data_IF_913337103760
#
_entry.id   IF_913337103760
#
_cell.length_a   1.000
_cell.length_b   1.000
_cell.length_c   1.000
_cell.angle_alpha   90.00
_cell.angle_beta   90.00
_cell.angle_gamma   90.00
#
_symmetry.space_group_name_H-M   'P 1'
#
loop_
_entity.id
_entity.type
_entity.pdbx_description
1 polymer ?
#
# COMPACT_ATOMS: atom_id res chain seq x y z
N UNK A 1 -16.88 44.54 -13.17
CA UNK A 1 -16.81 43.32 -12.59
C UNK A 1 -15.42 42.72 -12.56
N UNK A 2 -15.26 42.93 -11.13
CA UNK A 2 -14.08 42.66 -10.81
C UNK A 2 -13.91 41.06 -10.30
N UNK A 3 -13.13 40.18 -10.89
CA UNK A 3 -13.21 39.17 -10.70
C UNK A 3 -12.57 38.78 -9.48
N UNK A 4 -12.95 38.24 -8.86
CA UNK A 4 -12.63 37.85 -7.16
C UNK A 4 -11.78 37.04 -7.45
N UNK A 5 -10.74 36.98 -7.52
CA UNK A 5 -9.65 36.01 -6.49
C UNK A 5 -9.70 34.85 -6.05
N UNK A 6 -10.15 33.93 -5.64
CA UNK A 6 -10.34 33.04 -4.85
C UNK A 6 -8.93 32.92 -4.16
N UNK A 7 -8.23 33.54 -3.19
CA UNK A 7 -7.39 33.05 -2.49
C UNK A 7 -7.10 31.79 -2.59
N UNK A 8 -6.27 30.59 -3.13
CA UNK A 8 -6.07 29.84 -2.85
C UNK A 8 -4.95 29.54 -1.65
N UNK A 9 -6.28 29.21 -0.43
CA UNK A 9 -5.19 28.26 0.50
C UNK A 9 -4.92 27.16 0.07
N UNK A 10 -3.36 27.81 0.34
CA UNK A 10 -2.15 26.51 0.29
C UNK A 10 -2.33 25.83 1.43
N UNK A 11 -2.90 24.97 2.42
CA UNK A 11 -3.28 24.18 3.67
C UNK A 11 -1.33 23.25 3.41
N UNK A 12 -0.31 23.64 4.44
CA UNK A 12 0.77 23.29 4.98
C UNK A 12 0.63 21.83 5.51
N UNK A 13 0.94 20.69 5.05
CA UNK A 13 0.27 19.21 6.14
C UNK A 13 1.09 18.78 6.66
N UNK A 14 1.86 18.95 7.44
CA UNK A 14 2.55 18.54 8.58
C UNK A 14 1.91 17.21 9.14
N UNK A 15 2.79 15.86 8.77
CA UNK A 15 2.04 14.84 9.08
C UNK A 15 3.12 14.55 9.68
N UNK A 16 3.05 14.62 11.15
CA UNK A 16 3.32 13.90 12.61
C UNK A 16 4.24 12.56 11.99
N UNK A 17 5.40 12.73 12.89
CA UNK A 17 6.49 11.54 12.96
C UNK A 17 5.59 10.32 12.98
N UNK A 18 4.80 10.51 14.01
CA UNK A 18 3.55 9.15 14.59
C UNK A 18 2.84 8.64 13.05
N UNK A 19 2.46 9.62 13.03
CA UNK A 19 1.15 8.93 11.89
C UNK A 19 1.85 7.97 10.39
N UNK A 20 2.96 8.70 10.05
CA UNK A 20 4.00 8.12 9.03
C UNK A 20 4.35 6.30 9.84
N UNK A 21 4.59 6.94 10.76
CA UNK A 21 5.27 5.10 11.74
C UNK A 21 4.46 4.15 11.98
N UNK A 22 2.71 4.89 12.26
CA UNK A 22 2.19 4.06 12.27
C UNK A 22 1.53 3.00 10.84
N UNK A 23 1.14 4.16 9.72
CA UNK A 23 1.11 3.51 8.13
C UNK A 23 2.62 2.99 7.82
N UNK A 24 3.93 3.19 8.34
CA UNK A 24 4.53 2.26 7.84
C UNK A 24 4.52 0.79 8.57
N UNK A 25 4.41 0.65 9.36
CA UNK A 25 4.27 -0.51 10.56
C UNK A 25 2.99 -1.63 10.09
N UNK A 26 2.42 -1.06 9.06
CA UNK A 26 1.75 -2.13 8.04
C UNK A 26 2.12 -2.59 6.36
N UNK A 27 2.67 -1.31 5.84
CA UNK A 27 3.68 -1.62 4.78
C UNK A 27 4.81 -2.77 4.84
N UNK A 28 4.79 -3.52 3.70
CA UNK A 28 5.96 -4.50 3.10
C UNK A 28 5.87 -4.41 1.91
N UNK A 29 7.46 -4.53 1.44
CA UNK A 29 8.09 -4.96 0.30
C UNK A 29 7.96 -6.26 0.09
N UNK A 30 7.90 -6.75 -1.29
CA UNK A 30 8.32 -7.99 -1.72
C UNK A 30 9.36 -8.23 -2.30
N UNK A 31 10.24 -8.41 -2.26
CA UNK A 31 11.79 -8.99 -2.63
C UNK A 31 12.45 -10.28 -3.23
N UNK A 32 12.65 -9.78 -4.56
CA UNK A 32 12.54 -11.12 -5.12
C UNK A 32 14.25 -11.07 -5.38
N UNK A 33 14.60 -12.87 -5.54
CA UNK A 33 16.25 -12.80 -6.12
C UNK A 33 16.56 -13.40 -7.29
N UNK A 34 17.47 -12.31 -8.11
CA UNK A 34 18.04 -12.52 -9.03
C UNK A 34 19.51 -13.23 -9.13
N UNK A 35 19.84 -14.10 -9.78
CA UNK A 35 21.10 -14.02 -10.78
C UNK A 35 21.34 -13.39 -11.55
N UNK A 36 23.01 -12.95 -11.34
CA UNK A 36 22.97 -11.85 -13.07
C UNK A 36 24.83 -12.08 -12.78
N UNK A 37 25.24 -11.50 -14.13
CA UNK A 37 26.31 -11.79 -14.39
C UNK A 37 27.19 -11.15 -13.23
N UNK A 38 27.10 -10.49 -12.82
CA UNK A 38 27.73 -9.63 -11.64
C UNK A 38 27.90 -10.11 -9.78
N UNK A 39 26.73 -11.33 -9.81
CA UNK A 39 26.14 -11.91 -8.99
C UNK A 39 24.80 -11.91 -8.18
N UNK A 40 24.59 -12.23 -7.42
CA UNK A 40 22.88 -12.47 -6.49
C UNK A 40 22.86 -11.29 -6.36
N UNK A 41 22.11 -10.62 -6.89
CA UNK A 41 20.91 -9.18 -6.79
C UNK A 41 19.53 -9.53 -6.02
N UNK A 42 19.39 -8.60 -5.52
CA UNK A 42 17.68 -8.41 -4.71
C UNK A 42 16.95 -7.41 -6.09
N UNK A 43 15.64 -7.69 -6.25
CA UNK A 43 14.57 -6.72 -7.00
C UNK A 43 13.20 -6.56 -6.09
N UNK A 44 12.53 -5.41 -6.14
CA UNK A 44 11.47 -4.96 -5.54
C UNK A 44 10.16 -5.75 -6.28
N UNK A 45 9.51 -6.45 -6.28
CA UNK A 45 8.29 -7.25 -6.67
C UNK A 45 7.13 -6.47 -6.41
N UNK A 46 7.09 -5.66 -6.20
CA UNK A 46 5.97 -4.42 -5.33
C UNK A 46 5.80 -4.60 -3.62
N UNK A 47 4.72 -3.63 -3.43
CA UNK A 47 4.67 -3.29 -1.85
C UNK A 47 2.92 -4.25 -1.45
N UNK A 48 2.91 -4.23 -0.71
CA UNK A 48 1.81 -5.03 0.26
C UNK A 48 1.35 -4.02 1.80
N UNK A 49 0.09 -4.10 1.99
CA UNK A 49 -0.14 -3.98 3.03
C UNK A 49 -0.72 -5.27 3.93
N UNK A 50 -0.13 -5.27 5.48
CA UNK A 50 -0.98 -6.20 6.43
C UNK A 50 -2.33 -5.77 6.53
N UNK A 51 -2.97 -6.68 6.52
CA UNK A 51 -4.58 -6.68 6.76
C UNK A 51 -5.01 -8.01 7.19
N UNK A 52 -6.32 -7.72 8.27
CA UNK A 52 -7.05 -8.45 8.69
C UNK A 52 -8.23 -8.43 8.04
N UNK A 53 -8.85 -9.26 7.10
CA UNK A 53 -10.19 -9.15 6.31
C UNK A 53 -11.24 -10.13 6.71
N UNK A 54 -12.22 -9.83 7.20
CA UNK A 54 -12.97 -10.85 7.50
C UNK A 54 -12.71 -12.50 8.41
N UNK A 55 -11.47 -12.05 9.33
CA UNK A 55 -11.00 -12.71 10.51
C UNK A 55 -10.05 -13.30 10.10
N UNK A 56 -9.38 -13.14 8.68
CA UNK A 56 -8.01 -13.74 7.76
C UNK A 56 -7.01 -12.89 7.94
N UNK A 57 -6.15 -13.11 8.55
CA UNK A 57 -4.62 -12.13 8.34
C UNK A 57 -4.23 -12.68 6.46
N UNK A 58 -3.39 -11.52 6.37
CA UNK A 58 -2.68 -11.40 4.98
C UNK A 58 -2.50 -10.17 4.42
N UNK A 59 -2.04 -10.32 3.38
CA UNK A 59 -1.15 -8.62 2.80
C UNK A 59 -2.12 -8.60 1.64
N UNK A 60 -2.91 -7.27 1.82
CA UNK A 60 -3.40 -6.54 0.22
C UNK A 60 -2.73 -6.17 -0.62
N UNK A 61 -2.57 -6.55 -1.59
CA UNK A 61 -1.62 -6.21 -2.65
C UNK A 61 -2.48 -5.93 -4.14
N UNK A 62 -1.16 -5.18 -5.23
CA UNK A 62 -2.26 -5.54 -6.61
C UNK A 62 -2.29 -6.64 -7.43
N UNK A 63 -3.20 -7.51 -8.03
CA UNK A 63 -2.99 -8.65 -8.99
C UNK A 63 -1.44 -8.90 -9.38
N UNK A 64 -1.10 -7.75 -10.11
CA UNK A 64 -0.19 -8.49 -11.02
C UNK A 64 1.29 -8.37 -10.17
N UNK A 65 1.50 -7.73 -8.99
CA UNK A 65 2.40 -8.50 -7.82
C UNK A 65 2.24 -9.79 -7.17
N UNK A 66 1.09 -10.00 -6.78
CA UNK A 66 0.51 -11.11 -6.25
C UNK A 66 0.86 -12.85 -7.60
N UNK A 67 0.50 -12.42 -8.74
CA UNK A 67 1.27 -13.16 -9.69
C UNK A 67 2.51 -12.97 -10.54
N UNK A 68 3.58 -12.06 -10.13
CA UNK A 68 5.10 -11.97 -10.56
C UNK A 68 5.82 -12.70 -8.98
N UNK A 69 4.55 -12.76 -7.67
CA UNK A 69 5.42 -13.73 -6.48
C UNK A 69 5.21 -15.01 -6.75
N UNK A 70 4.34 -15.06 -7.37
CA UNK A 70 4.05 -16.88 -7.89
C UNK A 70 5.25 -17.17 -8.77
N UNK A 71 5.65 -16.68 -9.48
CA UNK A 71 6.72 -17.21 -10.95
C UNK A 71 7.97 -16.94 -9.61
N UNK A 72 8.24 -16.67 -8.58
CA UNK A 72 9.19 -16.64 -7.37
C UNK A 72 9.21 -18.40 -6.99
N UNK A 73 10.92 -19.02 -6.68
CA UNK A 73 10.92 -19.72 -5.65
C UNK A 73 11.10 -19.40 -4.42
N UNK A 74 11.32 -17.93 -4.06
CA UNK A 74 11.54 -17.44 -2.98
C UNK A 74 11.19 -16.27 -3.20
N UNK A 75 10.78 -15.69 -2.14
CA UNK A 75 10.69 -14.14 -1.66
C UNK A 75 10.84 -13.79 -0.66
N UNK A 76 11.80 -12.44 -0.20
CA UNK A 76 11.95 -11.89 0.94
C UNK A 76 10.79 -10.98 1.08
N UNK A 77 10.23 -10.86 2.18
CA UNK A 77 9.81 -9.83 2.77
C UNK A 77 10.29 -8.54 3.60
N UNK A 78 10.09 -7.64 3.04
CA UNK A 78 10.61 -6.55 4.16
C UNK A 78 9.77 -5.64 4.87
N UNK A 79 9.90 -5.27 6.14
CA UNK A 79 9.09 -4.73 7.11
C UNK A 79 9.55 -3.03 7.26
N UNK A 80 8.79 -1.90 7.13
CA UNK A 80 9.22 -0.77 7.84
C UNK A 80 8.85 -0.08 8.43
N UNK A 81 9.94 -0.61 9.75
CA UNK A 81 10.03 -0.28 11.46
C UNK A 81 11.77 -0.14 11.72
N UNK A 82 11.56 0.68 12.97
CA UNK A 82 12.90 0.78 13.20
C UNK A 82 13.46 -0.48 13.58
N UNK A 83 15.07 0.06 12.52
CA UNK A 83 16.49 -0.53 12.90
C UNK A 83 16.37 -2.47 13.15
N UNK A 84 15.95 -2.91 12.14
CA UNK A 84 16.66 -4.53 12.26
C UNK A 84 16.88 -5.06 11.13
N UNK A 85 17.90 -6.12 10.73
CA UNK A 85 18.19 -6.71 10.15
C UNK A 85 17.24 -7.79 9.54
N UNK A 86 16.60 -8.02 8.20
CA UNK A 86 15.06 -8.67 8.03
C UNK A 86 15.58 -9.92 7.06
N UNK A 87 14.93 -11.46 7.49
CA UNK A 87 16.07 -12.35 6.89
C UNK A 87 14.29 -13.73 6.83
N UNK A 88 12.68 -12.43 6.61
CA UNK A 88 11.90 -13.16 6.26
C UNK A 88 12.14 -13.63 4.72
N UNK A 89 11.97 -15.14 4.52
CA UNK A 89 11.54 -15.52 3.01
C UNK A 89 10.63 -16.43 3.43
N UNK A 90 9.68 -16.16 2.44
CA UNK A 90 9.01 -17.48 1.93
C UNK A 90 9.11 -18.25 0.75
N UNK A 91 8.32 -19.43 0.26
CA UNK A 91 8.33 -20.21 -1.18
C UNK A 91 6.52 -19.99 -1.26
N UNK A 92 6.16 -18.75 -2.29
CA UNK A 92 4.98 -18.41 -2.75
C UNK A 92 3.83 -19.46 -3.03
N UNK A 93 4.42 -21.14 -3.74
CA UNK A 93 4.17 -22.03 -4.24
C UNK A 93 4.16 -22.95 -3.28
N UNK A 94 4.67 -22.78 -1.72
CA UNK A 94 3.73 -23.79 -0.37
C UNK A 94 2.45 -23.83 -0.36
N UNK A 95 2.18 -25.32 -0.49
CA UNK A 95 0.27 -25.75 -0.18
C UNK A 95 -0.62 -24.94 0.61
N UNK A 96 0.14 -23.83 1.53
CA UNK A 96 -0.61 -23.36 2.40
C UNK A 96 -1.28 -21.94 2.53
N UNK A 97 -0.18 -21.51 1.12
CA UNK A 97 -0.36 -20.19 0.91
C UNK A 97 -2.19 -20.07 0.10
N UNK A 98 -2.78 -18.95 0.40
CA UNK A 98 -4.10 -18.96 -0.47
C UNK A 98 -4.07 -17.79 -1.08
N UNK A 99 -4.05 -17.51 -2.83
CA UNK A 99 -4.18 -16.42 -3.05
C UNK A 99 -5.71 -16.55 -3.72
N UNK A 100 -6.37 -14.88 -3.97
CA UNK A 100 -7.49 -14.56 -4.11
C UNK A 100 -6.81 -13.17 -4.62
N UNK A 101 -7.20 -13.43 -6.42
CA UNK A 101 -6.81 -12.36 -7.35
C UNK A 101 -7.75 -12.17 -8.25
N UNK A 102 -8.25 -10.72 -8.66
CA UNK A 102 -9.17 -10.29 -9.06
C UNK A 102 -9.77 -10.57 -11.02
N UNK A 103 -8.34 -10.52 -11.64
CA UNK A 103 -8.16 -10.52 -13.27
C UNK A 103 -6.55 -10.95 -13.39
N UNK A 104 -6.25 -11.59 -14.47
CA UNK A 104 -5.14 -11.87 -14.94
C UNK A 104 -4.83 -10.37 -16.12
N UNK A 105 -5.70 -10.07 -16.46
CA UNK A 105 -5.55 -8.20 -17.21
C UNK A 105 -4.72 -7.20 -16.33
N UNK A 106 -3.66 -6.58 -16.95
CA UNK A 106 -2.81 -5.71 -16.32
C UNK A 106 -3.40 -4.33 -17.03
N UNK A 107 -3.09 -3.25 -17.03
CA UNK A 107 -3.24 -1.88 -17.26
C UNK A 107 -4.03 -1.04 -16.41
N UNK A 108 -4.00 0.11 -17.04
CA UNK A 108 -4.85 1.30 -16.27
C UNK A 108 -6.21 1.41 -16.26
N UNK A 109 -6.41 0.52 -16.81
CA UNK A 109 -8.53 0.14 -16.28
C UNK A 109 -8.74 -1.36 -15.79
N UNK A 110 -7.72 -1.81 -15.27
CA UNK A 110 -7.87 -3.78 -14.98
C UNK A 110 -8.40 -3.28 -13.70
N UNK A 111 -9.61 -3.86 -13.32
CA UNK A 111 -9.09 -4.42 -11.61
C UNK A 111 -8.31 -5.51 -11.13
N UNK A 112 -7.20 -4.55 -10.59
CA UNK A 112 -5.77 -5.19 -10.54
C UNK A 112 -5.57 -4.79 -8.84
N UNK A 113 -6.58 -6.39 -7.82
CA UNK A 113 -5.95 -6.20 -6.96
C UNK A 113 -5.86 -7.99 -6.30
N UNK A 114 -4.75 -7.94 -5.25
CA UNK A 114 -5.07 -9.41 -4.80
C UNK A 114 -5.03 -9.33 -3.07
N UNK A 115 -5.51 -10.28 -2.82
CA UNK A 115 -5.19 -10.83 -1.07
C UNK A 115 -4.47 -12.11 -1.22
N UNK A 116 -3.07 -12.07 -0.34
CA UNK A 116 -2.56 -13.09 0.20
C UNK A 116 -2.68 -13.67 1.56
N UNK A 117 -2.95 -14.79 1.54
CA UNK A 117 -3.11 -15.76 2.62
C UNK A 117 -1.64 -16.26 2.70
N UNK A 118 -0.38 -15.55 3.57
CA UNK A 118 0.62 -16.07 3.96
C UNK A 118 0.79 -17.25 4.27
N UNK A 119 1.76 -18.35 4.40
CA UNK A 119 1.90 -19.57 4.65
C UNK A 119 1.81 -19.50 6.10
N UNK A 120 1.94 -20.18 7.60
CA UNK A 120 1.27 -19.92 8.56
C UNK A 120 2.82 -19.44 9.97
N UNK A 121 3.78 -20.17 9.22
CA UNK A 121 5.34 -19.94 10.10
C UNK A 121 5.39 -17.78 9.41
N UNK A 122 5.57 -17.35 7.85
CA UNK A 122 5.57 -16.17 7.93
C UNK A 122 4.81 -15.17 7.96
N UNK A 123 3.21 -15.98 8.50
CA UNK A 123 2.10 -15.30 9.15
C UNK A 123 2.69 -15.16 10.48
N UNK A 124 3.05 -15.89 11.20
CA UNK A 124 3.40 -15.93 12.71
C UNK A 124 4.52 -14.88 13.23
N UNK A 125 5.50 -14.43 11.96
CA UNK A 125 6.66 -14.04 12.33
C UNK A 125 6.54 -12.81 11.97
N UNK A 126 5.28 -12.16 10.91
CA UNK A 126 5.26 -11.03 10.88
C UNK A 126 4.18 -10.36 12.26
N UNK A 127 3.05 -11.40 12.69
CA UNK A 127 2.36 -10.89 13.60
C UNK A 127 3.19 -10.75 15.08
N UNK A 128 4.33 -10.97 14.92
CA UNK A 128 5.17 -11.01 16.57
C UNK A 128 5.89 -9.47 16.45
N UNK A 129 5.80 -8.69 15.15
CA UNK A 129 6.83 -7.79 14.96
C UNK A 129 6.01 -6.56 14.36
N UNK A 130 5.02 -6.92 13.76
CA UNK A 130 3.95 -6.10 13.06
C UNK A 130 2.24 -6.21 12.98
N UNK A 131 2.05 -5.44 12.76
CA UNK A 131 0.28 -5.26 13.04
C UNK A 131 -0.28 -5.62 11.61
N UNK A 132 -1.61 -5.99 11.87
CA UNK A 132 -2.28 -6.04 10.69
C UNK A 132 -3.37 -5.20 10.81
N UNK A 133 -3.91 -4.86 10.00
CA UNK A 133 -4.70 -3.26 10.03
C UNK A 133 -5.68 -4.05 9.62
N UNK A 134 -7.14 -3.85 10.42
CA UNK A 134 -8.43 -4.27 10.93
C UNK A 134 -9.35 -3.87 10.15
N UNK A 135 -9.62 -4.69 8.76
CA UNK A 135 -10.67 -4.14 8.10
C UNK A 135 -12.60 -4.29 8.36
N UNK A 136 -12.04 -5.69 9.16
CA UNK A 136 -13.49 -5.82 9.71
C UNK A 136 -13.82 -4.56 10.66
N UNK A 137 -13.17 -4.18 11.34
CA UNK A 137 -13.58 -2.58 12.18
C UNK A 137 -14.06 -1.48 11.07
N UNK A 138 -12.88 -1.29 9.98
CA UNK A 138 -13.14 -0.39 8.91
C UNK A 138 -14.65 -0.51 8.35
N UNK A 139 -14.64 -1.64 7.49
CA UNK A 139 -16.11 -1.96 7.42
C UNK A 139 -17.21 -1.69 7.84
N UNK A 140 -17.44 -2.19 9.13
CA UNK A 140 -18.18 -1.94 10.32
C UNK A 140 -18.54 -0.38 10.52
N UNK A 141 -17.29 0.54 10.76
CA UNK A 141 -17.65 2.34 10.66
C UNK A 141 -18.16 2.73 9.64
N UNK A 142 -17.71 2.38 8.51
CA UNK A 142 -18.18 3.11 7.11
C UNK A 142 -19.72 2.40 7.30
N UNK A 143 -19.79 1.50 7.36
CA UNK A 143 -21.10 0.97 7.02
C UNK A 143 -22.12 1.53 8.63
N UNK A 144 -22.10 1.63 9.84
CA UNK A 144 -22.70 2.61 10.97
C UNK A 144 -22.84 4.19 10.74
N UNK A 145 -21.73 4.40 10.61
CA UNK A 145 -21.46 6.04 10.65
C UNK A 145 -22.20 6.71 9.23
N UNK A 146 -22.31 5.40 8.22
CA UNK A 146 -22.12 6.37 6.72
C UNK A 146 -21.71 7.96 6.19
N UNK A 147 -20.87 8.16 6.83
CA UNK A 147 -19.93 9.35 7.12
C UNK A 147 -18.52 8.57 6.01
N UNK A 148 -17.90 9.06 5.96
CA UNK A 148 -16.19 9.31 5.61
C UNK A 148 -15.95 10.70 6.09
N UNK A 149 -14.60 10.84 6.36
CA UNK A 149 -14.20 11.55 7.04
C UNK A 149 -13.97 13.07 6.66
N UNK A 150 -14.76 13.95 7.69
CA UNK A 150 -14.77 15.93 7.37
C UNK A 150 -12.90 15.70 6.91
N UNK A 151 -12.49 16.64 5.52
CA UNK A 151 -11.40 17.28 4.85
C UNK A 151 -10.44 15.87 4.97
N UNK A 152 -10.30 14.77 4.40
CA UNK A 152 -9.61 13.77 3.78
C UNK A 152 -7.71 14.38 3.58
N UNK A 153 -7.26 13.68 4.09
CA UNK A 153 -5.73 13.81 3.21
C UNK A 153 -5.71 12.72 3.13
N UNK A 154 -5.26 12.91 1.97
CA UNK A 154 -5.10 11.66 0.86
C UNK A 154 -3.16 11.17 0.75
N UNK A 155 -2.81 9.46 1.43
CA UNK A 155 -1.62 9.25 1.54
C UNK A 155 -1.54 8.29 0.22
N UNK A 156 -0.48 8.11 -0.74
CA UNK A 156 -0.08 6.45 -1.01
C UNK A 156 1.41 6.33 -0.58
N UNK A 157 1.43 5.09 -0.09
CA UNK A 157 2.69 4.55 0.69
C UNK A 157 3.08 3.38 -0.14
N UNK A 158 4.41 2.98 -0.44
CA UNK A 158 5.03 1.43 -0.88
C UNK A 158 6.52 2.31 -1.30
N UNK A 159 7.27 0.91 -1.62
CA UNK A 159 8.73 0.39 -2.12
C UNK A 159 8.46 1.39 -3.43
N UNK A 160 10.01 2.33 -3.27
CA UNK A 160 10.56 3.09 -4.13
C UNK A 160 11.87 1.96 -4.95
N UNK A 161 11.28 1.49 -6.15
CA UNK A 161 12.06 0.46 -6.69
C UNK A 161 13.70 0.97 -7.38
N UNK A 162 13.34 2.12 -7.65
CA UNK A 162 14.66 2.91 -8.43
C UNK A 162 15.64 3.45 -7.31
N UNK A 163 14.92 3.76 -6.00
CA UNK A 163 15.67 4.28 -4.84
C UNK A 163 16.01 2.79 -3.97
N UNK A 164 16.21 1.75 -4.63
CA UNK A 164 16.61 0.76 -3.67
C UNK A 164 18.33 0.77 -4.00
N UNK A 165 18.93 0.68 -3.05
CA UNK A 165 20.73 0.21 -2.80
C UNK A 165 20.61 -0.65 -3.44
N UNK A 166 22.37 -1.09 -4.66
CA UNK A 166 22.30 -2.52 -4.95
C UNK A 166 23.06 -3.36 -3.84
N UNK A 167 22.78 -4.25 -4.49
CA UNK A 167 23.29 -5.27 -3.31
C UNK A 167 24.90 -5.20 -2.87
N UNK A 168 25.25 -5.71 -1.80
CA UNK A 168 26.37 -6.05 -1.57
C UNK A 168 26.17 -8.00 -1.33
N UNK A 169 26.61 -8.72 -2.21
CA UNK A 169 26.67 -10.29 -2.43
C UNK A 169 27.57 -11.20 -2.00
N UNK A 170 27.40 -12.20 -1.48
CA UNK A 170 28.33 -13.40 -1.63
C UNK A 170 27.83 -14.23 -1.79
N UNK A 171 28.52 -15.70 -1.84
CA UNK A 171 27.89 -17.02 -1.68
C UNK A 171 26.74 -17.17 -1.24
N UNK A 172 26.65 -16.68 -0.07
CA UNK A 172 25.95 -17.39 1.61
C UNK A 172 24.62 -16.04 1.59
N UNK A 173 24.98 -14.73 1.18
CA UNK A 173 24.34 -13.45 1.69
C UNK A 173 24.29 -12.93 0.87
N UNK A 174 22.94 -11.73 0.73
CA UNK A 174 22.69 -10.78 -0.20
C UNK A 174 22.32 -9.67 0.60
N UNK A 175 23.21 -8.38 0.90
CA UNK A 175 22.62 -7.42 1.92
C UNK A 175 22.10 -6.33 0.83
N UNK A 176 20.92 -5.99 1.42
CA UNK A 176 20.52 -4.88 0.34
C UNK A 176 19.55 -3.86 0.84
N UNK A 177 19.62 -2.97 0.48
CA UNK A 177 18.26 -1.62 1.27
C UNK A 177 17.72 -1.17 0.23
N UNK A 178 16.00 -1.08 0.67
CA UNK A 178 14.98 -0.53 0.19
C UNK A 178 14.04 0.50 0.81
N UNK A 179 13.78 1.51 0.19
CA UNK A 179 13.41 3.12 0.38
C UNK A 179 12.15 2.39 0.49
N UNK A 180 10.97 3.01 0.93
CA UNK A 180 9.65 3.30 1.18
C UNK A 180 9.63 4.81 1.14
N UNK A 181 8.59 5.11 0.38
CA UNK A 181 7.87 6.57 0.49
C UNK A 181 6.47 6.67 0.61
N UNK A 182 6.32 7.81 1.65
CA UNK A 182 4.84 8.14 1.51
C UNK A 182 4.62 9.61 0.83
N UNK A 183 3.59 9.30 -0.16
CA UNK A 183 3.56 10.57 -0.76
C UNK A 183 2.14 11.41 0.05
N UNK A 184 1.78 12.33 0.33
CA UNK A 184 0.98 13.53 0.32
C UNK A 184 0.21 13.77 -1.07
N UNK A 185 -1.19 13.68 -1.41
CA UNK A 185 -1.36 14.14 -2.53
C UNK A 185 -2.71 14.39 -2.86
N UNK A 186 -3.20 14.73 -3.59
CA UNK A 186 -4.74 15.15 -4.55
C UNK A 186 -5.47 13.79 -4.97
N UNK A 187 -6.75 13.48 -5.07
CA UNK A 187 -7.46 12.94 -5.92
C UNK A 187 -8.20 13.26 -6.74
N UNK A 188 -8.24 12.69 -7.75
CA UNK A 188 -8.84 13.07 -8.67
C UNK A 188 -9.36 11.43 -9.22
N UNK A 189 -10.82 11.49 -8.81
CA UNK A 189 -12.03 10.30 -9.52
C UNK A 189 -12.46 10.52 -10.67
N UNK A 190 -11.75 9.39 -11.32
CA UNK A 190 -12.63 9.35 -12.47
C UNK A 190 -13.86 9.11 -12.93
N UNK A 191 -14.88 10.27 -13.25
CA UNK A 191 -16.04 10.12 -12.96
C UNK A 191 -16.90 9.22 -13.41
N UNK A 192 -16.20 8.53 -14.71
CA UNK A 192 -16.76 7.49 -15.47
C UNK A 192 -16.72 6.13 -14.65
N UNK A 193 -15.75 5.60 -13.53
CA UNK A 193 -15.52 4.51 -13.20
C UNK A 193 -16.38 4.67 -11.77
N UNK A 194 -16.80 5.17 -11.60
CA UNK A 194 -17.63 4.79 -10.49
C UNK A 194 -16.92 4.48 -8.92
N UNK A 195 -15.87 5.12 -8.30
CA UNK A 195 -14.62 4.69 -7.43
C UNK A 195 -14.33 3.42 -7.64
N UNK A 196 -13.89 2.92 -8.92
CA UNK A 196 -13.36 1.75 -8.95
C UNK A 196 -11.72 2.11 -9.28
N UNK A 197 -11.77 3.04 -9.72
CA UNK A 197 -9.97 3.71 -10.01
C UNK A 197 -9.93 5.05 -9.65
N UNK A 198 -8.90 5.10 -8.58
CA UNK A 198 -8.73 6.60 -8.52
C UNK A 198 -7.31 7.00 -9.06
N UNK A 199 -7.41 8.16 -9.39
CA UNK A 199 -5.87 8.73 -9.55
C UNK A 199 -5.34 10.01 -8.30
N UNK A 200 -4.45 9.22 -8.31
CA UNK A 200 -3.90 10.19 -6.86
C UNK A 200 -2.43 10.81 -7.49
N UNK A 201 -2.65 12.51 -7.06
CA UNK A 201 -1.54 13.33 -7.62
C UNK A 201 -0.52 13.45 -6.69
N UNK A 202 0.51 12.80 -6.47
CA UNK A 202 1.99 13.47 -5.27
C UNK A 202 1.83 14.75 -5.72
N UNK A 203 1.69 15.58 -4.47
CA UNK A 203 1.89 16.74 -4.11
C UNK A 203 3.78 16.98 -3.39
N UNK A 204 4.41 17.07 -4.16
CA UNK A 204 5.96 17.86 -3.89
C UNK A 204 6.44 19.10 -2.99
N UNK A 205 6.69 19.18 -2.22
CA UNK A 205 6.98 20.36 -1.48
C UNK A 205 8.30 20.85 -2.83
N UNK A 206 8.11 21.99 -2.03
CA UNK A 206 9.62 22.75 -2.87
C UNK A 206 10.85 22.31 -2.44
N UNK A 207 11.12 21.81 -3.60
CA UNK A 207 13.53 21.32 -3.31
C UNK A 207 13.17 19.19 -3.23
N UNK A 208 12.34 19.25 -3.47
CA UNK A 208 12.09 17.55 -3.09
C UNK A 208 11.95 17.29 -4.58
N UNK A 209 12.82 15.94 -5.09
CA UNK A 209 12.54 16.10 -6.48
C UNK A 209 11.65 14.35 -6.33
N UNK A 210 10.65 14.18 -6.99
CA UNK A 210 9.96 13.76 -7.25
C UNK A 210 10.65 11.93 -8.16
N UNK A 211 10.57 10.63 -7.50
CA UNK A 211 10.92 9.83 -8.22
C UNK A 211 10.55 9.52 -9.79
N UNK A 212 11.63 9.17 -10.62
CA UNK A 212 11.47 9.18 -12.02
C UNK A 212 10.79 8.10 -12.60
N UNK A 213 10.10 6.78 -11.52
CA UNK A 213 9.38 5.61 -11.31
C UNK A 213 8.62 5.60 -10.03
N UNK A 214 7.65 5.56 -9.86
CA UNK A 214 7.42 4.72 -8.26
C UNK A 214 6.63 3.15 -8.66
N UNK A 215 7.57 2.67 -9.75
CA UNK A 215 7.42 1.06 -10.11
C UNK A 215 8.21 0.79 -8.51
N UNK A 216 7.51 -0.91 -8.35
CA UNK A 216 7.65 -1.15 -6.68
C UNK A 216 6.45 -0.72 -5.91
N UNK A 217 5.73 0.60 -6.21
CA UNK A 217 4.87 0.92 -4.89
C UNK A 217 3.26 0.33 -5.19
N UNK A 218 3.37 0.00 -6.29
CA UNK A 218 2.40 -1.51 -6.64
C UNK A 218 2.09 -2.12 -5.86
N UNK A 219 0.89 -2.14 -4.81
CA UNK A 219 0.07 -3.14 -3.55
C UNK A 219 0.54 -2.17 -2.32
N UNK A 220 1.18 -0.92 -2.90
CA UNK A 220 1.07 -0.18 -1.41
C UNK A 220 -0.80 0.48 -1.18
N UNK A 221 -0.69 0.92 0.35
CA UNK A 221 -1.82 1.38 0.30
C UNK A 221 -2.28 2.21 -0.09
N UNK A 222 -3.43 3.40 -0.34
CA UNK A 222 -3.84 4.29 -0.75
C UNK A 222 -4.64 4.56 0.63
N UNK A 223 -4.53 5.44 1.69
CA UNK A 223 -4.62 5.55 2.76
C UNK A 223 -5.34 7.18 2.83
N UNK A 224 -6.39 7.51 3.53
CA UNK A 224 -7.47 8.50 3.85
C UNK A 224 -6.69 8.52 5.54
N UNK A 225 -6.76 9.85 5.80
CA UNK A 225 -6.58 10.58 6.98
C UNK A 225 -7.56 11.66 7.60
N UNK A 226 -8.41 12.08 8.74
CA UNK A 226 -8.59 12.99 9.13
C UNK A 226 -7.82 13.91 9.26
N UNK A 227 -8.19 15.53 8.64
CA UNK A 227 -7.18 16.28 9.04
C UNK A 227 -7.04 16.86 10.53
N UNK A 228 -7.99 16.73 11.42
CA UNK A 228 -8.32 16.93 12.74
C UNK A 228 -7.27 15.45 13.32
N UNK A 229 -6.98 14.47 13.03
CA UNK A 229 -5.93 13.59 13.42
C UNK A 229 -4.83 14.11 13.47
N UNK A 230 -4.29 15.08 11.99
CA UNK A 230 -3.07 15.87 11.82
C UNK A 230 -2.56 16.81 13.08
N UNK A 231 -3.62 17.52 13.58
CA UNK A 231 -3.61 18.63 14.53
C UNK A 231 -4.12 17.71 15.77
N UNK A 232 -3.77 16.96 16.38
CA UNK A 232 -4.54 16.04 17.15
C UNK A 232 -2.57 16.18 18.01
N UNK A 233 -2.59 16.74 19.35
CA UNK A 233 -1.53 16.87 20.17
C UNK A 233 -1.06 15.79 20.62
N UNK A 234 0.50 16.00 20.89
CA UNK A 234 1.47 14.85 21.14
C UNK A 234 0.80 14.37 22.39
N UNK A 235 0.51 13.07 22.30
CA UNK A 235 0.27 12.27 23.30
C UNK A 235 -1.16 11.68 22.86
N UNK A 236 -2.25 12.37 22.63
CA UNK A 236 -3.60 11.97 22.54
C UNK A 236 -3.43 10.87 21.81
N UNK A 237 -4.11 10.37 22.02
CA UNK A 237 -4.20 8.63 21.35
C UNK A 237 -5.13 8.84 19.63
N UNK A 238 -4.72 8.62 18.90
CA UNK A 238 -4.87 8.43 17.47
C UNK A 238 -5.73 7.27 17.65
N UNK A 239 -7.24 7.58 16.85
CA UNK A 239 -8.34 6.54 16.78
C UNK A 239 -8.39 5.86 15.95
N UNK A 240 -8.47 4.86 15.23
CA UNK A 240 -8.49 3.89 14.13
C UNK A 240 -9.50 4.46 12.95
N UNK A 241 -10.83 5.31 13.87
CA UNK A 241 -11.47 6.40 12.72
C UNK A 241 -10.47 7.73 12.30
N UNK A 242 -9.42 7.76 12.78
CA UNK A 242 -8.72 8.69 11.90
C UNK A 242 -8.16 8.31 10.78
N UNK A 243 -8.30 7.14 10.55
CA UNK A 243 -7.18 6.76 9.56
C UNK A 243 -7.28 5.43 8.95
N UNK A 244 -7.42 5.31 7.57
CA UNK A 244 -8.21 4.61 6.75
C UNK A 244 -7.45 4.02 6.00
N UNK A 245 -7.46 2.36 5.01
CA UNK A 245 -6.98 2.23 3.56
C UNK A 245 -8.19 1.75 3.14
N UNK A 246 -8.56 2.56 1.98
CA UNK A 246 -9.58 3.28 0.46
C UNK A 246 -9.42 2.83 -0.41
N UNK A 247 -8.08 2.10 -0.59
CA UNK A 247 -7.15 1.58 -1.99
C UNK A 247 -5.95 1.00 -2.09
N UNK A 248 -5.71 0.72 -2.90
CA UNK A 248 -4.58 0.24 -3.46
C UNK A 248 -3.60 0.13 -4.93
N UNK A 249 -2.55 1.15 -4.49
CA UNK A 249 -2.05 1.26 -5.93
C UNK A 249 -1.79 0.49 -6.58
N UNK A 250 -1.78 0.52 -7.71
CA UNK A 250 -1.43 -0.89 -8.91
C UNK A 250 -0.69 -0.19 -10.38
N UNK A 251 -0.64 0.94 -10.55
CA UNK A 251 -0.14 1.63 -11.91
C UNK A 251 0.19 2.82 -11.67
N UNK A 252 1.27 3.65 -12.66
CA UNK A 252 1.50 4.31 -12.81
C UNK A 252 1.71 4.88 -14.75
N UNK A 253 0.94 5.86 -14.61
CA UNK A 253 1.09 7.05 -16.13
C UNK A 253 0.99 8.48 -15.56
N UNK A 254 1.97 9.07 -17.11
CA UNK A 254 2.04 10.57 -16.67
C UNK A 254 0.70 11.43 -17.08
N UNK A 255 1.00 12.15 -16.28
CA UNK A 255 -0.37 12.90 -16.53
C UNK A 255 -0.39 14.70 -17.50
N UNK A 256 -1.59 14.97 -17.85
CA UNK A 256 -1.47 15.58 -18.94
C UNK A 256 -0.31 17.10 -18.78
N UNK A 257 0.46 17.62 -17.55
CA UNK A 257 1.59 18.35 -17.06
C UNK A 257 2.75 17.74 -17.45
N UNK A 258 2.54 16.18 -17.50
CA UNK A 258 4.07 15.27 -17.82
C UNK A 258 4.27 15.14 -16.19
N UNK A 259 3.47 15.38 -15.48
CA UNK A 259 4.39 14.47 -14.03
C UNK A 259 4.16 13.35 -13.88
N UNK A 260 4.34 12.20 -13.04
CA UNK A 260 3.58 11.17 -12.69
C UNK A 260 2.53 10.99 -11.93
N UNK A 261 1.60 9.87 -12.21
CA UNK A 261 0.65 10.11 -11.32
C UNK A 261 0.18 8.79 -11.30
N UNK A 262 -0.42 8.21 -9.85
CA UNK A 262 -0.43 6.86 -9.47
C UNK A 262 -2.39 6.61 -9.54
N UNK A 263 -2.41 5.64 -10.05
CA UNK A 263 -3.86 4.82 -10.35
C UNK A 263 -3.51 3.70 -9.09
N UNK A 264 -4.86 4.04 -8.20
CA UNK A 264 -5.29 3.07 -7.31
C UNK A 264 -6.41 2.69 -7.46
N UNK A 265 -6.75 1.23 -7.17
CA UNK A 265 -7.86 0.98 -6.92
C UNK A 265 -8.71 1.40 -5.57
N UNK A 266 -10.07 1.59 -6.01
CA UNK A 266 -10.38 2.57 -5.32
C UNK A 266 -11.66 1.50 -4.11
N UNK A 267 -12.11 2.33 -2.94
CA UNK A 267 -13.02 1.74 -2.03
C UNK A 267 -13.56 0.57 -2.15
N UNK A 268 -14.49 0.79 -3.28
CA UNK A 268 -15.63 -0.58 -4.01
C UNK A 268 -14.74 -1.92 -4.41
N UNK A 269 -13.60 -1.46 -4.85
CA UNK A 269 -12.93 -2.76 -5.39
C UNK A 269 -12.36 -3.54 -3.77
N UNK A 270 -11.98 -2.60 -3.16
CA UNK A 270 -11.27 -3.11 -1.60
C UNK A 270 -12.75 -3.86 -1.09
N UNK A 271 -13.81 -3.30 -1.25
CA UNK A 271 -15.02 -3.43 -0.43
C UNK A 271 -15.57 -4.79 -1.02
N UNK A 272 -15.40 -4.86 -2.05
CA UNK A 272 -15.93 -6.35 -3.00
C UNK A 272 -14.80 -7.35 -2.54
N UNK A 273 -13.70 -6.83 -2.49
CA UNK A 273 -12.85 -8.02 -2.12
C UNK A 273 -12.61 -8.65 -1.01
N UNK A 274 -13.29 -7.84 -0.08
CA UNK A 274 -13.72 -7.90 0.94
C UNK A 274 -14.68 -8.76 1.44
N UNK A 275 -15.87 -8.90 0.78
CA UNK A 275 -16.70 -9.37 0.75
C UNK A 275 -16.48 -10.90 -0.24
N UNK A 276 -15.85 -10.87 -0.80
CA UNK A 276 -15.51 -12.52 -1.24
C UNK A 276 -14.53 -13.06 -0.66
N UNK A 277 -13.75 -12.45 0.12
CA UNK A 277 -13.13 -13.26 1.06
C UNK A 277 -14.13 -13.80 2.66
N UNK A 278 -14.86 -12.76 2.66
CA UNK A 278 -16.05 -12.88 3.97
C UNK A 278 -16.80 -14.71 3.59
N UNK A 279 -17.56 -14.13 2.06
CA UNK A 279 -18.41 -15.27 1.34
C UNK A 279 -17.59 -16.46 1.32
N UNK A 280 -15.86 -16.88 0.93
CA UNK A 280 -15.35 -18.13 1.15
C UNK A 280 -15.35 -18.71 2.43
N UNK A 281 -14.90 -17.76 3.57
CA UNK A 281 -14.42 -18.01 4.90
C UNK A 281 -15.76 -18.63 5.43
N UNK A 282 -16.71 -18.42 5.04
CA UNK A 282 -17.79 -18.14 5.78
C UNK A 282 -18.53 -16.94 6.92
N UNK A 283 -17.89 -16.07 6.83
CA UNK A 283 -17.75 -14.88 7.87
C UNK A 283 -19.16 -13.87 7.31
N UNK A 284 -19.85 -14.01 8.29
CA UNK A 284 -21.20 -12.63 8.26
C UNK A 284 -20.58 -11.38 8.07
N UNK A 285 -20.91 -10.88 7.40
CA UNK A 285 -20.87 -9.12 6.72
C UNK A 285 -21.93 -8.52 7.97
N UNK A 286 -21.10 -7.78 8.57
CA UNK A 286 -22.13 -6.67 10.03
C UNK A 286 -23.19 -6.16 8.75
#
# INVERSE_FOLDING_TARGET
>A
MEAAMVDEQVVEVDISDRGREIAASYLIGFIGFRDDPQGKRTVSLGSGTLVKMAGVRGVLTAAHVAIALMDEARVGIVTFGPGKFQTLIFNPNDEHGTWMVSDEEFGPSATDIAFIQLPQDAELRLAVNQAFWDMDERIRLVYESGKFLDDPVHMVMGVIGEMSEHDRSNEKYVDSSHTAMMHVGTLDLRAEDNDLIVIFRPDFAEGISAPLSYGGTSGGPLWVMSQQALHKVAGAAWSKLDFHIVGVAFYEEPSPDGQLQILCQGPRVVDWLYERIAEEVGYKVP
#
